data_IF_085446622380
#
_entry.id   IF_085446622380
#
_cell.length_a   1.000
_cell.length_b   1.000
_cell.length_c   1.000
_cell.angle_alpha   90.00
_cell.angle_beta   90.00
_cell.angle_gamma   90.00
#
_symmetry.space_group_name_H-M   'P 1'
#
loop_
_entity.id
_entity.type
_entity.pdbx_description
1 polymer ?
#
# COMPACT_ATOMS: atom_id res chain seq x y z
N UNK A 1 35.93 -16.12 -1.06
CA UNK A 1 35.97 -15.26 0.43
C UNK A 1 34.73 -14.30 0.04
N UNK A 2 33.92 -13.91 1.08
CA UNK A 2 32.94 -12.57 1.27
C UNK A 2 33.49 -11.96 2.38
N UNK A 3 32.96 -10.54 1.88
CA UNK A 3 33.18 -9.56 3.00
C UNK A 3 32.96 -9.75 4.08
N UNK A 4 31.83 -9.95 4.82
CA UNK A 4 30.55 -10.64 6.16
C UNK A 4 30.56 -12.52 5.94
N UNK A 5 31.47 -13.25 6.62
CA UNK A 5 30.74 -14.16 6.67
C UNK A 5 30.85 -15.01 8.64
N UNK A 6 29.92 -15.82 8.58
CA UNK A 6 29.82 -16.53 9.48
C UNK A 6 28.83 -17.96 9.20
N UNK A 7 28.26 -18.05 10.86
CA UNK A 7 27.86 -19.81 10.63
C UNK A 7 26.40 -19.70 10.65
N UNK A 8 26.03 -19.65 9.14
CA UNK A 8 24.90 -19.30 8.49
C UNK A 8 24.18 -17.71 8.35
N UNK A 9 25.16 -16.88 8.53
CA UNK A 9 24.69 -15.59 8.37
C UNK A 9 26.07 -14.47 7.51
N UNK A 10 26.02 -13.76 7.03
CA UNK A 10 26.78 -12.83 6.06
C UNK A 10 26.45 -12.57 4.64
N UNK A 11 26.80 -11.74 4.44
CA UNK A 11 26.81 -11.43 2.47
C UNK A 11 27.17 -12.82 1.87
N UNK A 12 26.51 -13.71 0.70
CA UNK A 12 26.99 -14.17 0.26
C UNK A 12 26.53 -13.76 -1.17
N UNK A 13 27.20 -14.10 -2.38
CA UNK A 13 27.37 -14.16 -3.50
C UNK A 13 27.90 -15.18 -4.13
N UNK A 14 27.45 -16.55 -5.13
CA UNK A 14 27.38 -16.78 -5.84
C UNK A 14 28.54 -16.57 -7.17
N UNK A 15 29.89 -17.12 -7.40
CA UNK A 15 30.23 -16.30 -8.84
C UNK A 15 29.18 -17.07 -9.67
N UNK A 16 28.77 -17.03 -10.83
CA UNK A 16 28.37 -17.35 -11.90
C UNK A 16 29.12 -17.67 -13.10
N UNK A 17 28.91 -18.81 -14.18
CA UNK A 17 29.63 -19.22 -15.14
C UNK A 17 29.76 -18.42 -15.99
N UNK A 18 30.95 -17.76 -16.24
CA UNK A 18 31.33 -16.97 -17.47
C UNK A 18 31.83 -15.38 -16.30
N UNK A 19 31.81 -15.15 -15.34
CA UNK A 19 32.31 -13.83 -14.37
C UNK A 19 33.59 -14.53 -14.05
N UNK A 20 34.61 -13.58 -14.20
CA UNK A 20 35.86 -13.76 -13.64
C UNK A 20 36.17 -13.10 -12.24
N UNK A 21 37.27 -14.10 -11.66
CA UNK A 21 37.61 -14.32 -10.38
C UNK A 21 38.98 -14.57 -10.39
N UNK A 22 39.20 -13.70 -8.64
CA UNK A 22 40.28 -13.81 -8.53
C UNK A 22 40.46 -15.07 -7.34
N UNK A 23 41.88 -15.67 -7.92
CA UNK A 23 41.75 -17.12 -7.07
C UNK A 23 42.92 -16.74 -6.23
N UNK A 24 42.96 -17.22 -5.13
CA UNK A 24 44.48 -16.72 -4.37
C UNK A 24 44.64 -18.80 -3.62
N UNK A 25 45.49 -19.60 -3.00
CA UNK A 25 45.77 -20.25 -2.77
C UNK A 25 46.22 -20.64 -1.18
N UNK A 26 45.26 -20.96 -0.50
CA UNK A 26 45.62 -21.65 0.94
C UNK A 26 47.22 -21.88 1.07
N UNK A 27 48.11 -21.44 2.28
CA UNK A 27 48.91 -21.53 2.44
C UNK A 27 50.55 -21.82 0.85
N UNK A 28 49.71 -21.30 -0.05
CA UNK A 28 50.64 -21.41 -1.19
C UNK A 28 50.33 -23.15 -1.94
N UNK A 29 49.12 -23.81 -1.38
CA UNK A 29 49.20 -24.98 -1.88
C UNK A 29 48.25 -25.15 -3.01
N UNK A 30 48.90 -25.15 -4.38
CA UNK A 30 48.25 -25.51 -5.96
C UNK A 30 46.53 -26.05 -5.45
N UNK A 31 46.80 -26.84 -4.73
CA UNK A 31 45.09 -27.92 -4.77
C UNK A 31 44.57 -27.25 -3.70
N UNK A 32 44.78 -26.25 -2.74
CA UNK A 32 43.56 -25.84 -2.16
C UNK A 32 43.16 -23.92 -2.50
N UNK A 33 42.58 -23.98 -3.63
CA UNK A 33 42.47 -22.83 -4.24
C UNK A 33 41.11 -22.40 -3.67
N UNK A 34 41.31 -21.02 -3.57
CA UNK A 34 39.98 -20.44 -2.72
C UNK A 34 40.06 -18.95 -3.46
N UNK A 35 38.86 -18.58 -3.88
CA UNK A 35 37.61 -17.22 -4.55
C UNK A 35 37.97 -16.32 -3.79
N UNK A 36 38.63 -15.04 -4.00
CA UNK A 36 39.21 -14.02 -3.15
C UNK A 36 37.78 -12.55 -3.66
N UNK A 37 37.84 -12.84 -4.99
CA UNK A 37 36.85 -12.09 -5.16
C UNK A 37 35.97 -11.85 -6.63
N UNK A 38 35.96 -10.84 -7.21
CA UNK A 38 35.05 -10.80 -8.84
C UNK A 38 35.85 -9.19 -9.43
N UNK A 39 35.92 -9.32 -10.67
CA UNK A 39 36.80 -8.42 -11.00
C UNK A 39 35.79 -8.06 -12.13
N UNK A 40 35.52 -6.91 -12.78
CA UNK A 40 34.84 -6.15 -14.17
C UNK A 40 36.06 -6.61 -15.36
N UNK A 41 35.81 -6.40 -16.52
CA UNK A 41 36.69 -6.32 -17.38
C UNK A 41 35.86 -5.77 -18.32
N UNK A 42 36.60 -5.78 -19.96
CA UNK A 42 36.49 -5.02 -21.32
C UNK A 42 34.81 -5.94 -21.79
N UNK A 43 34.35 -7.02 -22.01
CA UNK A 43 33.50 -7.63 -21.35
C UNK A 43 31.95 -7.55 -20.71
N UNK A 44 32.47 -7.22 -19.38
CA UNK A 44 31.76 -7.50 -17.96
C UNK A 44 32.01 -6.35 -17.38
N UNK A 45 31.17 -5.27 -18.30
CA UNK A 45 31.46 -3.86 -17.29
C UNK A 45 30.59 -3.60 -16.09
N UNK A 46 31.06 -3.06 -15.15
CA UNK A 46 29.84 -2.82 -14.17
C UNK A 46 28.67 -2.21 -14.38
N UNK A 47 27.21 -2.23 -13.48
CA UNK A 47 26.18 -1.84 -13.84
C UNK A 47 26.02 -0.24 -14.29
N UNK A 48 26.94 0.23 -13.89
CA UNK A 48 26.87 2.27 -13.93
C UNK A 48 27.89 2.85 -14.73
N UNK A 49 28.66 1.94 -15.16
CA UNK A 49 29.65 2.36 -16.13
C UNK A 49 29.68 1.84 -17.51
N UNK A 50 30.19 2.42 -18.53
CA UNK A 50 29.67 2.04 -19.80
C UNK A 50 28.75 2.43 -21.08
N UNK A 51 28.95 1.71 -22.20
CA UNK A 51 27.65 2.36 -22.93
C UNK A 51 26.61 1.85 -23.38
N UNK A 52 26.42 0.17 -22.19
CA UNK A 52 25.37 -0.45 -22.14
C UNK A 52 23.38 0.48 -22.48
N UNK A 53 22.80 -0.34 -22.86
CA UNK A 53 21.65 0.66 -23.20
C UNK A 53 20.48 0.87 -21.98
N UNK A 54 20.80 0.21 -21.25
CA UNK A 54 20.34 0.60 -19.82
C UNK A 54 21.14 1.52 -18.97
N UNK A 55 22.52 2.17 -19.16
CA UNK A 55 23.04 3.20 -18.58
C UNK A 55 22.39 4.16 -18.79
N UNK A 56 21.63 4.85 -17.54
CA UNK A 56 21.45 6.42 -17.60
C UNK A 56 22.44 6.72 -17.17
N UNK A 57 23.62 6.37 -16.36
CA UNK A 57 24.35 6.95 -15.19
C UNK A 57 25.97 6.82 -16.06
N UNK A 58 25.99 6.98 -17.24
CA UNK A 58 27.46 6.33 -17.84
C UNK A 58 29.03 7.21 -17.45
N UNK A 59 28.96 6.42 -16.41
CA UNK A 59 30.43 7.05 -15.91
C UNK A 59 29.87 8.12 -15.16
N UNK A 60 29.45 8.04 -14.20
CA UNK A 60 29.29 8.83 -13.35
C UNK A 60 29.28 8.48 -11.72
N UNK A 61 30.54 8.65 -11.49
CA UNK A 61 31.52 8.39 -10.06
C UNK A 61 30.40 8.13 -8.49
N UNK A 62 29.48 9.25 -9.15
CA UNK A 62 28.39 9.47 -8.09
C UNK A 62 27.32 8.37 -7.60
N UNK A 63 27.24 7.40 -8.42
CA UNK A 63 26.15 6.25 -8.55
C UNK A 63 27.20 5.09 -8.41
N UNK A 64 26.21 4.62 -6.70
CA UNK A 64 26.86 3.09 -6.31
C UNK A 64 25.67 2.11 -6.32
N UNK A 65 25.94 0.81 -6.04
CA UNK A 65 24.54 -0.19 -5.51
C UNK A 65 25.06 -1.21 -5.98
N UNK A 66 24.46 -2.09 -5.76
CA UNK A 66 24.04 -3.89 -5.41
C UNK A 66 22.84 -4.04 -6.84
N UNK A 67 23.14 -4.61 -7.90
CA UNK A 67 22.92 -5.16 -8.96
C UNK A 67 22.16 -6.61 -9.85
N UNK A 68 21.88 -7.02 -8.98
CA UNK A 68 22.00 -8.46 -9.26
C UNK A 68 20.90 -8.32 -11.05
N UNK A 69 21.35 -9.99 -11.68
CA UNK A 69 20.37 -10.09 -12.99
C UNK A 69 19.88 -11.32 -12.61
N UNK A 70 18.81 -11.50 -12.98
CA UNK A 70 17.85 -12.72 -13.59
C UNK A 70 18.28 -14.16 -13.95
N UNK A 71 18.37 -15.21 -13.65
CA UNK A 71 18.79 -16.67 -14.58
C UNK A 71 18.47 -15.84 -15.85
N UNK A 72 19.58 -17.51 -16.20
CA UNK A 72 19.72 -17.51 -17.96
C UNK A 72 18.17 -17.35 -18.27
N UNK A 73 17.95 -16.52 -19.88
CA UNK A 73 16.43 -16.74 -20.19
C UNK A 73 15.75 -15.49 -19.52
N UNK A 74 15.85 -14.67 -18.30
CA UNK A 74 15.18 -13.46 -17.91
C UNK A 74 16.20 -12.50 -18.08
N UNK A 75 15.55 -11.54 -18.16
CA UNK A 75 16.33 -9.94 -18.85
C UNK A 75 16.18 -9.18 -17.63
N UNK A 76 15.46 -9.25 -16.45
CA UNK A 76 15.11 -8.53 -14.75
C UNK A 76 16.42 -8.72 -14.32
N UNK A 77 16.11 -7.80 -13.34
CA UNK A 77 17.24 -7.63 -12.35
C UNK A 77 16.34 -7.63 -10.96
N UNK A 78 17.26 -7.24 -9.68
CA UNK A 78 16.75 -6.44 -8.20
C UNK A 78 18.10 -6.06 -8.21
N UNK A 79 17.34 -4.34 -7.42
CA UNK A 79 18.76 -3.41 -7.27
C UNK A 79 18.18 -2.86 -5.97
N UNK A 80 19.38 -2.11 -5.50
CA UNK A 80 19.84 -1.62 -4.46
C UNK A 80 20.79 0.00 -4.70
N UNK A 81 20.17 1.10 -5.18
CA UNK A 81 21.08 1.47 -5.95
C UNK A 81 21.07 3.11 -5.05
N UNK A 82 22.32 4.02 -4.76
CA UNK A 82 22.87 5.08 -4.43
C UNK A 82 23.19 6.37 -5.49
N UNK A 83 22.59 7.30 -5.57
CA UNK A 83 22.43 8.61 -6.29
C UNK A 83 22.93 9.56 -5.27
N UNK A 84 23.90 10.12 -4.99
CA UNK A 84 24.96 11.06 -4.74
C UNK A 84 24.74 12.33 -5.64
N UNK A 85 24.47 12.49 -6.44
CA UNK A 85 24.65 14.10 -7.21
C UNK A 85 23.40 14.81 -6.33
N UNK A 86 24.25 15.77 -6.01
CA UNK A 86 23.77 17.07 -5.00
C UNK A 86 22.23 17.74 -5.81
N UNK A 87 21.70 17.46 -4.89
CA UNK A 87 20.22 18.37 -5.20
C UNK A 87 19.29 17.29 -5.86
N UNK A 88 19.57 15.95 -6.60
CA UNK A 88 19.14 14.89 -7.25
C UNK A 88 19.24 13.21 -6.00
N UNK A 89 19.75 13.62 -4.63
CA UNK A 89 20.09 12.20 -4.10
C UNK A 89 19.02 11.42 -4.50
N UNK A 90 18.77 10.53 -4.91
CA UNK A 90 18.39 8.80 -4.40
C UNK A 90 18.46 8.15 -3.98
N UNK A 91 17.59 7.10 -3.23
CA UNK A 91 17.86 5.69 -2.51
C UNK A 91 16.84 4.83 -3.86
N UNK A 92 17.35 4.31 -4.82
CA UNK A 92 16.26 3.36 -5.27
C UNK A 92 16.37 1.82 -4.85
N UNK A 93 15.33 1.33 -4.55
CA UNK A 93 14.67 -0.20 -4.30
C UNK A 93 14.16 -0.92 -5.42
N UNK A 94 14.69 -1.47 -6.16
CA UNK A 94 13.62 -2.44 -7.71
C UNK A 94 14.01 -3.56 -7.15
N UNK A 95 12.44 -4.61 -7.41
CA UNK A 95 12.37 -5.94 -7.23
C UNK A 95 11.39 -5.93 -8.82
N UNK A 96 12.49 -7.01 -9.50
CA UNK A 96 11.45 -7.51 -10.41
C UNK A 96 10.40 -7.81 -10.92
N UNK A 97 10.25 -8.64 -9.53
CA UNK A 97 8.83 -9.70 -9.18
C UNK A 97 7.84 -9.05 -7.64
N UNK A 98 8.22 -9.51 -6.81
CA UNK A 98 8.03 -9.33 -5.57
C UNK A 98 9.01 -8.76 -4.65
N UNK A 99 8.51 -7.61 -3.34
CA UNK A 99 8.74 -7.38 -2.17
C UNK A 99 8.65 -7.56 -1.28
N UNK A 100 9.22 -8.31 -0.42
CA UNK A 100 8.91 -8.49 0.70
C UNK A 100 9.61 -7.67 2.03
N UNK A 101 8.70 -7.21 2.70
CA UNK A 101 9.10 -6.34 4.05
C UNK A 101 9.26 -6.47 5.26
N UNK A 102 9.42 -7.09 6.09
CA UNK A 102 9.00 -8.12 7.92
C UNK A 102 9.72 -7.36 8.43
N UNK A 103 8.98 -6.98 9.17
CA UNK A 103 9.15 -6.28 10.88
C UNK A 103 9.03 -6.55 11.75
N UNK A 104 9.65 -7.11 12.69
CA UNK A 104 9.46 -7.62 14.11
C UNK A 104 8.65 -6.85 15.65
N UNK A 105 9.55 -5.93 15.42
CA UNK A 105 8.55 -4.93 16.43
C UNK A 105 7.99 -3.57 15.62
N UNK A 106 8.72 -2.64 15.35
CA UNK A 106 8.17 -1.54 14.60
C UNK A 106 8.50 -0.63 13.87
N UNK A 107 7.64 -0.07 12.75
CA UNK A 107 8.31 0.39 11.66
C UNK A 107 7.75 1.84 11.05
N UNK A 108 8.79 2.78 11.70
CA UNK A 108 8.72 4.14 11.32
C UNK A 108 8.86 4.57 9.60
N UNK A 109 7.89 5.63 9.44
CA UNK A 109 8.16 6.30 8.22
C UNK A 109 8.07 7.78 8.05
N UNK A 110 9.02 8.35 8.11
CA UNK A 110 9.02 10.24 7.79
C UNK A 110 9.41 10.48 6.74
N UNK A 111 8.36 11.46 5.99
CA UNK A 111 8.17 11.57 4.28
C UNK A 111 8.01 13.33 4.51
N UNK A 112 9.28 13.83 4.04
CA UNK A 112 9.45 15.61 4.66
C UNK A 112 8.08 16.15 3.41
N UNK A 113 7.87 15.65 2.42
CA UNK A 113 7.57 15.83 1.03
C UNK A 113 6.24 15.40 1.04
N UNK A 114 6.09 14.93 0.03
CA UNK A 114 4.70 13.88 -0.58
C UNK A 114 5.72 12.57 -0.58
N UNK A 115 4.13 11.73 -0.12
CA UNK A 115 4.46 9.89 -0.27
C UNK A 115 3.60 9.68 -1.66
N UNK A 116 3.74 9.16 -2.40
CA UNK A 116 2.92 8.31 -3.52
C UNK A 116 2.65 7.23 -3.59
N UNK A 117 1.63 6.38 -3.43
CA UNK A 117 1.20 5.09 -3.21
C UNK A 117 0.28 4.74 -4.18
N UNK A 118 0.81 3.94 -5.58
CA UNK A 118 0.26 3.24 -6.56
C UNK A 118 0.06 1.55 -6.36
N UNK A 119 -0.73 1.51 -6.53
CA UNK A 119 -1.34 -0.17 -6.71
C UNK A 119 -2.19 -0.77 -7.44
N UNK A 120 -1.58 -1.68 -8.53
CA UNK A 120 -2.24 -1.74 -9.42
C UNK A 120 -3.32 -2.68 -9.25
N UNK A 121 -3.34 -3.84 -8.50
CA UNK A 121 -4.22 -4.23 -8.00
C UNK A 121 -5.33 -3.91 -6.58
N UNK A 122 -5.10 -5.26 -5.76
CA UNK A 122 -5.72 -4.84 -4.20
C UNK A 122 -4.75 -4.48 -3.20
N UNK A 123 -5.48 -3.03 -2.78
CA UNK A 123 -4.47 -3.18 -1.71
C UNK A 123 -5.34 -3.30 -0.44
N UNK A 124 -5.07 -4.23 0.62
CA UNK A 124 -5.30 -4.83 1.76
C UNK A 124 -4.65 -4.55 2.92
N UNK A 125 -5.33 -4.05 3.83
CA UNK A 125 -4.49 -3.60 5.49
C UNK A 125 -5.41 -4.34 6.24
N UNK A 126 -4.79 -4.95 7.26
CA UNK A 126 -5.22 -5.29 8.37
C UNK A 126 -4.36 -4.43 9.71
N UNK A 127 -5.17 -3.88 10.73
CA UNK A 127 -4.27 -3.48 11.69
C UNK A 127 -4.82 -4.29 12.94
N UNK A 128 -4.65 -4.84 13.96
CA UNK A 128 -4.79 -5.60 14.96
C UNK A 128 -5.24 -4.53 16.07
N UNK A 129 -5.15 -3.27 16.25
CA UNK A 129 -5.48 -2.40 17.42
C UNK A 129 -6.24 -1.23 16.77
N UNK A 130 -5.58 -0.04 17.04
CA UNK A 130 -6.22 1.22 16.29
C UNK A 130 -5.47 1.48 14.91
N UNK A 131 -6.46 2.46 14.38
CA UNK A 131 -5.72 2.90 12.54
C UNK A 131 -6.43 4.48 13.46
N UNK A 132 -5.08 5.46 12.93
CA UNK A 132 -5.53 6.95 13.42
C UNK A 132 -4.79 7.59 12.79
N UNK A 133 -5.90 8.38 11.57
CA UNK A 133 -5.45 9.25 10.43
C UNK A 133 -5.85 10.77 10.65
N UNK A 134 -4.87 11.40 10.90
CA UNK A 134 -5.04 12.92 11.06
C UNK A 134 -4.74 13.77 9.45
N UNK A 135 -5.52 14.16 9.06
CA UNK A 135 -5.30 15.24 7.76
C UNK A 135 -5.43 16.88 8.30
N UNK A 136 -4.51 17.47 8.02
CA UNK A 136 -4.56 19.35 8.66
C UNK A 136 -5.46 20.07 7.39
N UNK A 137 -5.53 19.57 6.38
CA UNK A 137 -6.39 19.90 5.00
C UNK A 137 -7.27 18.72 4.63
N UNK A 138 -7.72 18.70 3.40
CA UNK A 138 -8.48 18.12 2.43
C UNK A 138 -8.46 16.63 2.90
N UNK A 139 -9.29 15.68 2.86
CA UNK A 139 -9.35 14.21 2.95
C UNK A 139 -10.16 13.91 2.01
N UNK A 140 -9.95 13.42 0.29
CA UNK A 140 -10.96 12.94 -0.75
C UNK A 140 -11.00 11.60 -0.82
N UNK A 141 -12.08 11.05 -0.71
CA UNK A 141 -11.95 9.10 -1.15
C UNK A 141 -13.03 9.42 -2.20
N UNK A 142 -12.71 8.77 -3.71
CA UNK A 142 -13.36 8.61 -4.75
C UNK A 142 -13.28 7.00 -4.77
N UNK A 143 -14.58 6.42 -5.23
CA UNK A 143 -14.51 4.72 -5.26
C UNK A 143 -15.73 4.87 -6.69
N UNK A 144 -15.29 3.99 -7.39
CA UNK A 144 -16.08 4.01 -8.63
C UNK A 144 -17.38 2.86 -8.49
N UNK A 145 -17.00 2.12 -7.62
CA UNK A 145 -18.09 0.87 -6.83
C UNK A 145 -18.63 1.37 -6.15
N UNK A 146 -18.37 0.48 -4.77
CA UNK A 146 -19.41 0.36 -4.11
C UNK A 146 -18.21 0.82 -2.50
N UNK A 147 -18.60 1.76 -1.94
CA UNK A 147 -17.95 2.09 -0.56
C UNK A 147 -18.55 1.80 0.80
N UNK A 148 -17.68 0.87 1.38
CA UNK A 148 -19.01 0.30 2.49
C UNK A 148 -18.07 0.56 3.86
N UNK A 149 -18.79 1.04 5.42
CA UNK A 149 -18.20 1.42 6.75
C UNK A 149 -18.77 0.72 7.26
N UNK A 150 -18.03 -0.47 8.07
CA UNK A 150 -19.02 -1.47 9.21
C UNK A 150 -17.78 -1.07 10.66
N UNK A 151 -19.21 -0.78 11.55
CA UNK A 151 -18.34 -0.95 12.86
C UNK A 151 -19.29 -1.68 13.78
N UNK A 152 -18.95 -2.62 14.56
CA UNK A 152 -19.42 -3.78 15.60
C UNK A 152 -20.10 -3.11 16.24
N UNK A 153 -19.57 -1.52 17.10
CA UNK A 153 -19.66 -0.67 17.97
C UNK A 153 -20.26 0.77 17.44
N UNK A 154 -19.68 2.05 17.45
CA UNK A 154 -20.45 2.95 17.58
C UNK A 154 -19.59 3.98 16.45
N UNK A 155 -20.44 4.35 14.94
CA UNK A 155 -19.94 4.98 13.55
C UNK A 155 -20.50 6.76 14.18
N UNK A 156 -19.37 7.58 14.25
CA UNK A 156 -19.57 8.60 14.27
C UNK A 156 -19.13 9.92 13.09
N UNK A 157 -20.28 10.42 12.72
CA UNK A 157 -19.74 11.35 11.44
C UNK A 157 -20.08 12.91 12.03
N UNK A 158 -18.95 13.65 12.10
CA UNK A 158 -19.49 15.22 12.99
C UNK A 158 -18.42 15.92 11.77
N UNK A 159 -19.36 16.93 11.37
CA UNK A 159 -19.01 17.86 10.79
C UNK A 159 -19.99 19.54 11.02
N UNK A 160 -19.28 20.70 10.73
CA UNK A 160 -20.17 21.68 10.62
C UNK A 160 -21.21 21.81 9.58
N UNK A 161 -21.19 21.14 8.38
CA UNK A 161 -22.05 20.59 7.20
C UNK A 161 -22.05 19.10 7.03
N UNK A 162 -23.11 17.96 7.24
CA UNK A 162 -22.79 17.24 6.60
C UNK A 162 -23.66 16.81 5.78
N UNK A 163 -23.66 16.38 4.44
CA UNK A 163 -24.19 16.39 3.40
C UNK A 163 -24.27 14.87 2.75
N UNK A 164 -25.59 14.43 3.12
CA UNK A 164 -25.62 13.06 2.63
C UNK A 164 -26.38 13.09 1.20
N UNK A 165 -26.25 12.63 0.24
CA UNK A 165 -26.71 13.11 -1.17
C UNK A 165 -26.56 11.24 -2.37
N UNK A 166 -27.68 10.64 -2.34
CA UNK A 166 -27.87 9.84 -3.13
C UNK A 166 -28.51 9.83 -4.59
N UNK A 167 -28.10 9.96 -5.59
CA UNK A 167 -29.05 9.92 -6.64
C UNK A 167 -30.33 9.29 -6.96
N UNK A 168 -30.26 8.26 -6.58
CA UNK A 168 -31.93 6.78 -6.53
C UNK A 168 -32.39 7.40 -4.98
N UNK A 169 -31.91 6.65 -3.84
CA UNK A 169 -32.52 6.74 -2.63
C UNK A 169 -31.23 6.84 -2.34
N UNK A 170 -31.95 7.46 -0.71
CA UNK A 170 -31.17 7.81 0.73
C UNK A 170 -32.13 7.12 1.72
N UNK A 171 -31.47 5.93 1.93
CA UNK A 171 -31.95 5.30 3.57
C UNK A 171 -31.76 5.19 4.73
N UNK A 172 -31.94 5.54 6.08
CA UNK A 172 -32.06 5.91 7.38
C UNK A 172 -32.82 4.78 7.99
N UNK A 173 -31.98 3.38 8.35
CA UNK A 173 -32.63 1.75 8.66
C UNK A 173 -32.29 1.79 10.29
N UNK A 174 -32.96 1.44 11.64
CA UNK A 174 -32.53 1.40 12.39
C UNK A 174 -33.58 0.40 13.70
N UNK A 175 -33.29 0.26 14.74
CA UNK A 175 -34.29 -0.26 16.01
C UNK A 175 -35.08 1.07 16.38
N UNK A 176 -34.34 2.31 15.68
CA UNK A 176 -34.92 3.46 16.83
C UNK A 176 -34.22 4.37 15.57
N UNK A 177 -34.82 5.35 15.05
CA UNK A 177 -33.89 6.72 14.07
C UNK A 177 -34.51 7.65 14.83
N UNK A 178 -33.84 8.78 14.46
CA UNK A 178 -33.97 10.01 15.62
C UNK A 178 -33.53 11.03 15.11
N UNK A 179 -34.22 12.10 14.14
CA UNK A 179 -33.64 13.10 13.57
C UNK A 179 -34.00 14.66 14.55
N UNK A 180 -33.02 14.92 15.09
CA UNK A 180 -32.84 16.34 15.68
C UNK A 180 -32.39 17.38 15.40
N UNK A 181 -33.04 18.47 14.96
CA UNK A 181 -32.83 19.47 14.92
C UNK A 181 -32.97 21.07 16.05
N UNK A 182 -31.94 21.39 16.19
CA UNK A 182 -32.12 22.82 16.99
C UNK A 182 -33.09 23.40 16.62
N UNK A 183 -32.77 23.95 15.62
CA UNK A 183 -33.93 25.37 14.91
C UNK A 183 -34.91 24.74 14.01
N UNK A 184 -34.44 24.08 13.58
CA UNK A 184 -35.60 23.20 12.22
C UNK A 184 -35.06 22.08 11.50
N UNK A 185 -36.12 21.24 11.24
CA UNK A 185 -35.91 19.81 11.14
C UNK A 185 -37.42 20.10 9.62
N UNK A 186 -36.96 19.85 8.62
CA UNK A 186 -37.58 19.74 7.34
C UNK A 186 -37.58 18.20 6.27
N UNK A 187 -38.87 18.04 6.13
CA UNK A 187 -38.87 17.21 5.11
C UNK A 187 -39.28 17.15 3.59
N UNK A 188 -38.41 17.31 2.44
CA UNK A 188 -39.29 18.12 1.48
C UNK A 188 -39.38 17.41 0.22
N UNK A 189 -40.10 16.83 -0.48
CA UNK A 189 -40.44 16.23 -1.38
C UNK A 189 -41.37 17.08 -3.12
N UNK A 190 -40.39 17.64 -3.82
CA UNK A 190 -41.17 18.93 -4.78
C UNK A 190 -41.55 20.00 -3.45
N UNK A 191 -43.42 20.37 -3.95
CA UNK A 191 -43.68 21.40 -3.58
C UNK A 191 -44.19 20.82 -2.37
N UNK A 192 -44.31 19.86 -1.58
CA UNK A 192 -44.94 19.43 -0.53
C UNK A 192 -43.56 18.99 0.44
N UNK A 193 -43.82 19.53 1.92
CA UNK A 193 -43.22 19.33 3.13
C UNK A 193 -43.58 19.06 4.67
N UNK A 194 -42.97 18.47 5.54
CA UNK A 194 -43.04 18.54 6.92
C UNK A 194 -42.10 19.95 7.76
N UNK A 195 -41.94 20.35 7.97
CA UNK A 195 -41.23 21.10 8.82
C UNK A 195 -41.82 21.35 10.23
N UNK A 196 -40.67 21.33 11.03
CA UNK A 196 -40.68 21.29 12.41
C UNK A 196 -39.90 21.92 13.21
N UNK A 197 -40.38 23.41 14.19
CA UNK A 197 -39.70 23.81 14.22
C UNK A 197 -40.04 23.99 15.97
N UNK A 198 -39.16 24.64 17.09
CA UNK A 198 -39.69 24.91 18.17
C UNK A 198 -41.22 25.29 18.58
N UNK A 199 -41.77 26.18 17.22
CA UNK A 199 -42.76 26.90 17.70
C UNK A 199 -43.98 26.51 16.75
N UNK A 200 -43.60 25.72 15.84
CA UNK A 200 -45.04 25.15 15.09
C UNK A 200 -44.39 24.06 14.16
N UNK A 201 -45.24 23.40 14.00
CA UNK A 201 -45.28 22.05 13.28
C UNK A 201 -45.79 22.52 11.54
N UNK A 202 -45.55 22.74 10.54
CA UNK A 202 -46.20 23.05 9.28
C UNK A 202 -46.58 21.91 8.57
N UNK A 203 -47.42 21.26 7.80
CA UNK A 203 -47.13 20.45 7.07
C UNK A 203 -48.21 20.64 5.90
N UNK A 204 -47.81 20.84 4.61
CA UNK A 204 -47.94 21.61 2.91
C UNK A 204 -48.12 20.35 2.12
N UNK A 205 -49.24 20.13 1.82
CA UNK A 205 -49.31 19.31 0.42
C UNK A 205 -50.68 19.28 -0.21
N UNK A 206 -50.97 19.08 -1.48
CA UNK A 206 -51.67 19.04 -2.55
C UNK A 206 -53.03 18.38 -1.33
N UNK A 207 -52.82 17.34 -0.93
CA UNK A 207 -53.91 16.46 -0.31
C UNK A 207 -52.92 15.83 1.30
N UNK A 208 -53.55 15.87 2.12
CA UNK A 208 -52.77 15.36 3.37
C UNK A 208 -53.65 14.21 4.07
N UNK A 209 -53.16 13.56 4.15
CA UNK A 209 -54.05 11.83 4.77
C UNK A 209 -53.77 11.16 5.82
N UNK A 210 -54.66 11.15 6.73
CA UNK A 210 -54.25 11.03 8.39
C UNK A 210 -55.20 9.73 8.48
N UNK A 211 -54.22 8.46 9.20
CA UNK A 211 -54.81 7.55 9.98
C UNK A 211 -56.09 6.95 8.51
N UNK A 212 -55.10 6.67 7.23
CA UNK A 212 -56.06 6.56 6.15
C UNK A 212 -55.53 5.21 5.13
N UNK A 213 -54.60 4.54 6.14
CA UNK A 213 -54.22 3.48 5.14
C UNK A 213 -52.86 4.06 4.26
N UNK A 214 -52.15 3.03 3.42
CA UNK A 214 -50.97 3.22 2.82
C UNK A 214 -49.89 1.90 2.94
N UNK A 215 -49.45 1.91 2.46
CA UNK A 215 -48.44 0.93 2.01
C UNK A 215 -46.68 1.40 2.35
N UNK A 216 -46.26 1.17 3.67
CA UNK A 216 -44.72 1.58 3.41
C UNK A 216 -43.69 1.43 2.84
N UNK A 217 -42.96 2.05 2.25
CA UNK A 217 -41.71 1.83 1.44
C UNK A 217 -41.23 0.40 2.22
N UNK A 218 -40.24 -0.35 1.33
CA UNK A 218 -40.30 -1.70 0.99
C UNK A 218 -38.61 -1.48 1.41
N UNK A 219 -37.85 -2.03 2.27
CA UNK A 219 -36.86 -2.09 3.30
C UNK A 219 -36.01 -2.93 2.06
N UNK A 220 -34.53 -1.69 1.49
CA UNK A 220 -33.65 -2.13 0.78
C UNK A 220 -32.98 -3.44 1.15
N UNK A 221 -32.63 -4.77 0.57
CA UNK A 221 -31.94 -5.39 0.53
C UNK A 221 -30.14 -5.15 0.21
N UNK A 222 -29.38 -5.42 1.44
CA UNK A 222 -27.89 -4.71 1.11
C UNK A 222 -27.35 -6.05 1.49
N UNK A 223 -26.15 -6.85 0.25
CA UNK A 223 -25.57 -7.74 0.68
C UNK A 223 -24.49 -7.00 0.59
N UNK A 224 -23.59 -7.20 1.51
CA UNK A 224 -22.10 -6.34 1.40
C UNK A 224 -21.26 -7.93 1.71
N UNK A 225 -20.25 -7.90 1.01
CA UNK A 225 -19.19 -9.33 0.86
C UNK A 225 -18.66 -8.65 2.02
N UNK A 226 -17.84 -10.07 3.16
CA UNK A 226 -16.96 -9.54 4.12
C UNK A 226 -15.49 -9.46 3.19
N UNK A 227 -14.79 -8.56 4.20
CA UNK A 227 -13.44 -7.83 4.28
C UNK A 227 -12.60 -9.28 4.15
N UNK A 228 -11.56 -9.05 2.79
CA UNK A 228 -10.15 -9.63 2.77
C UNK A 228 -9.84 -9.55 3.91
N UNK A 229 -9.19 -10.60 4.53
CA UNK A 229 -8.20 -10.71 5.20
C UNK A 229 -6.65 -10.50 4.31
N UNK A 230 -5.56 -9.37 4.37
CA UNK A 230 -4.60 -9.16 3.42
C UNK A 230 -3.43 -10.32 3.88
N UNK A 231 -2.76 -11.37 2.96
CA UNK A 231 -1.97 -12.29 3.13
C UNK A 231 -0.88 -11.41 3.81
N UNK A 232 -0.38 -12.20 5.30
CA UNK A 232 0.59 -11.08 5.58
C UNK A 232 2.31 -11.77 5.27
N UNK A 233 3.10 -10.88 5.40
CA UNK A 233 4.34 -11.05 5.26
C UNK A 233 5.15 -12.03 5.84
N UNK A 234 4.70 -12.85 6.31
CA UNK A 234 5.07 -14.07 7.01
C UNK A 234 5.09 -15.09 6.10
N UNK A 235 4.34 -14.90 5.14
CA UNK A 235 4.05 -16.12 4.13
C UNK A 235 5.01 -16.06 3.37
N UNK A 236 6.44 -15.21 3.19
CA UNK A 236 7.02 -14.81 2.64
C UNK A 236 8.27 -16.25 2.71
N UNK A 237 8.29 -16.94 1.75
CA UNK A 237 9.28 -18.21 2.47
C UNK A 237 10.55 -17.59 2.33
N UNK A 238 10.93 -18.00 3.71
CA UNK A 238 12.08 -17.98 4.51
C UNK A 238 13.34 -18.37 3.25
N UNK A 239 14.08 -17.62 3.17
CA UNK A 239 15.24 -18.52 2.17
C UNK A 239 15.72 -19.87 2.10
N UNK A 240 15.60 -20.50 2.98
CA UNK A 240 15.79 -21.68 3.51
C UNK A 240 15.16 -23.04 3.85
N UNK A 241 15.01 -23.92 3.18
CA UNK A 241 14.31 -24.87 2.75
C UNK A 241 14.59 -25.65 4.23
N UNK A 242 13.07 -25.55 4.85
CA UNK A 242 12.84 -25.71 6.31
C UNK A 242 14.13 -27.68 6.21
N UNK A 243 15.02 -27.95 6.60
CA UNK A 243 15.57 -28.98 6.66
C UNK A 243 14.11 -30.02 7.59
N UNK A 244 13.47 -30.87 6.92
CA UNK A 244 13.14 -32.14 7.63
C UNK A 244 14.04 -33.05 7.51
N UNK A 245 14.32 -33.35 9.04
CA UNK A 245 14.67 -34.83 9.23
C UNK A 245 13.54 -35.72 9.02
#
# INVERSE_FOLDING_TARGET
GQFWAGKRWGAFFWPRIGQEVIVDYLEGDPDQPIIVGSVYNARQMPPYLGDGPDSKHKNDPKVSGIKSCSTQGGDGFNEIRFDDNKGKEQVFIHAERQMDVRVKASQQVSVGGSENLTVGGAYLEKVGKNKETHVVADMKTYVEATYALFADGYCLLRGQDICLKGSNEATLIGGKTGIFGKDEVCLVAGDSFIKVTPAAIWIKAPMVYINSGGSPMSKPKYTVSSVIDPAGADNAKSGFPSNSE
#
